data_IF_394789955860
#
_entry.id   IF_394789955860
#
_cell.length_a   1.000
_cell.length_b   1.000
_cell.length_c   1.000
_cell.angle_alpha   90.00
_cell.angle_beta   90.00
_cell.angle_gamma   90.00
#
_symmetry.space_group_name_H-M   'P 1'
#
loop_
_entity.id
_entity.type
_entity.pdbx_description
1 polymer ?
#
# COMPACT_ATOMS: atom_id res chain seq x y z
N UNK A 1 -13.98 3.87 8.37
CA UNK A 1 -14.16 2.58 8.43
C UNK A 1 -13.60 2.47 6.32
N UNK A 2 -14.51 3.65 5.85
CA UNK A 2 -14.22 3.70 4.20
C UNK A 2 -12.82 3.56 3.75
N UNK A 3 -11.97 4.57 4.13
CA UNK A 3 -10.65 4.84 3.82
C UNK A 3 -9.67 3.71 3.82
N UNK A 4 -10.05 2.78 4.88
CA UNK A 4 -9.43 1.62 5.07
C UNK A 4 -9.31 0.71 3.90
N UNK A 5 -10.76 0.44 3.85
CA UNK A 5 -10.51 -0.33 2.36
C UNK A 5 -10.47 -0.02 1.57
N UNK A 6 -10.41 1.20 1.23
CA UNK A 6 -9.82 1.06 -0.18
C UNK A 6 -8.35 1.05 -0.37
N UNK A 7 -7.90 1.22 0.90
CA UNK A 7 -6.31 0.94 0.95
C UNK A 7 -6.03 -0.29 1.08
N UNK A 8 -6.59 -1.37 1.78
CA UNK A 8 -6.79 -2.72 1.35
C UNK A 8 -6.53 -2.99 -0.07
N UNK A 9 -8.09 -2.99 -0.45
CA UNK A 9 -7.95 -3.32 -2.20
C UNK A 9 -6.82 -2.23 -3.22
N UNK A 10 -6.30 -1.37 -2.89
CA UNK A 10 -5.59 -0.56 -3.92
C UNK A 10 -3.89 -1.56 -3.74
N UNK A 11 -3.62 -1.84 -2.64
CA UNK A 11 -2.09 -2.21 -1.90
C UNK A 11 -1.44 -3.26 -1.78
N UNK A 12 -2.62 -4.02 -1.45
CA UNK A 12 -2.66 -5.78 -1.08
C UNK A 12 -3.14 -6.53 -2.39
N UNK A 13 -1.94 -7.44 -2.59
CA UNK A 13 -2.56 -8.86 -3.76
C UNK A 13 -4.33 -9.51 -3.57
N UNK A 14 -4.98 -9.44 -4.27
CA UNK A 14 -6.14 -9.85 -4.45
C UNK A 14 -6.28 -11.07 -3.70
N UNK A 15 -5.73 -11.92 -3.90
CA UNK A 15 -5.54 -13.21 -3.45
C UNK A 15 -4.77 -13.42 -2.09
N UNK A 16 -4.92 -12.15 -1.38
CA UNK A 16 -4.43 -11.33 0.12
C UNK A 16 -5.67 -11.19 1.00
N UNK A 17 -6.58 -10.93 0.03
CA UNK A 17 -7.67 -9.98 0.54
C UNK A 17 -9.05 -11.15 0.95
N UNK A 18 -9.50 -11.11 2.02
CA UNK A 18 -10.61 -12.09 2.01
C UNK A 18 -11.94 -11.86 1.67
N UNK A 19 -12.69 -12.68 0.87
CA UNK A 19 -14.06 -12.32 0.01
C UNK A 19 -14.90 -11.52 0.72
N UNK A 20 -15.15 -11.36 2.01
CA UNK A 20 -15.64 -10.03 2.48
C UNK A 20 -15.34 -9.52 3.74
N UNK A 21 -14.83 -8.03 3.26
CA UNK A 21 -14.46 -7.18 4.90
C UNK A 21 -15.67 -6.40 5.58
N UNK A 22 -16.95 -6.77 4.56
CA UNK A 22 -18.24 -6.52 5.94
C UNK A 22 -18.48 -7.77 6.91
N UNK A 23 -18.54 -7.36 7.87
CA UNK A 23 -18.61 -8.63 8.90
C UNK A 23 -17.18 -9.22 9.50
N UNK A 24 -16.54 -8.70 8.90
CA UNK A 24 -15.23 -9.31 9.34
C UNK A 24 -14.53 -8.79 10.88
N UNK A 25 -14.09 -10.18 11.52
CA UNK A 25 -13.23 -9.47 12.90
C UNK A 25 -12.44 -8.22 12.72
N UNK A 26 -12.79 -7.04 13.69
CA UNK A 26 -12.07 -6.13 13.50
C UNK A 26 -10.66 -6.29 13.64
N UNK A 27 -10.34 -6.90 14.60
CA UNK A 27 -8.53 -6.56 14.95
C UNK A 27 -7.77 -7.45 13.80
N UNK A 28 -8.66 -8.42 13.07
CA UNK A 28 -8.29 -8.93 11.72
C UNK A 28 -8.17 -7.78 10.24
N UNK A 29 -9.45 -6.87 10.38
CA UNK A 29 -9.56 -6.05 9.69
C UNK A 29 -8.58 -4.58 9.60
N UNK A 30 -8.01 -4.28 11.13
CA UNK A 30 -7.27 -3.45 11.46
C UNK A 30 -5.54 -4.34 10.84
N UNK A 31 -5.22 -5.75 11.27
CA UNK A 31 -4.25 -6.45 10.40
C UNK A 31 -3.77 -6.11 9.37
N UNK A 32 -4.85 -6.41 8.49
CA UNK A 32 -5.24 -6.05 6.90
C UNK A 32 -4.84 -4.37 6.63
N UNK A 33 -5.66 -3.91 7.39
CA UNK A 33 -5.55 -2.16 6.70
C UNK A 33 -4.19 -1.72 6.93
N UNK A 34 -3.68 -2.15 8.39
CA UNK A 34 -1.77 -1.74 8.68
C UNK A 34 -0.79 -2.45 7.63
N UNK A 35 -1.35 -3.81 6.96
CA UNK A 35 -0.47 -4.12 6.18
C UNK A 35 -0.37 -3.51 4.81
N UNK A 36 -1.78 -2.96 4.44
CA UNK A 36 -1.93 -1.95 3.02
C UNK A 36 -1.18 -1.43 3.75
N UNK A 37 -1.21 -0.35 4.51
CA UNK A 37 -0.67 1.17 4.67
C UNK A 37 0.99 0.85 4.78
N UNK A 38 1.69 -0.42 5.24
CA UNK A 38 3.40 -0.32 5.06
C UNK A 38 3.26 -0.87 3.54
N UNK A 39 2.37 -1.74 2.85
CA UNK A 39 2.89 -1.66 1.32
C UNK A 39 2.81 -0.41 0.73
N UNK A 40 1.69 0.52 0.78
CA UNK A 40 1.48 1.80 0.16
C UNK A 40 2.93 2.44 1.01
N UNK A 41 3.63 2.69 2.20
CA UNK A 41 4.76 3.22 2.04
C UNK A 41 6.14 2.84 1.44
N UNK A 42 6.11 1.23 1.21
CA UNK A 42 7.15 0.72 0.67
C UNK A 42 6.97 1.15 -0.88
N UNK A 43 6.16 1.09 -1.64
CA UNK A 43 5.60 1.91 -3.18
C UNK A 43 6.15 3.24 -3.57
N UNK A 44 5.87 4.24 -1.79
CA UNK A 44 5.93 5.78 -2.14
C UNK A 44 8.06 6.02 -1.86
N UNK A 45 8.39 4.88 -1.20
CA UNK A 45 10.01 4.92 -0.96
C UNK A 45 10.51 4.79 -2.25
N UNK A 46 9.67 3.29 -2.82
CA UNK A 46 10.51 3.38 -4.31
C UNK A 46 10.72 4.02 -5.64
N UNK A 47 9.41 4.74 -5.56
CA UNK A 47 9.08 5.88 -6.37
C UNK A 47 9.94 6.87 -6.08
N UNK A 48 10.04 7.36 -4.79
CA UNK A 48 11.17 8.54 -4.65
C UNK A 48 12.51 7.90 -5.06
N UNK A 49 12.76 6.97 -4.44
CA UNK A 49 14.29 6.64 -4.88
C UNK A 49 14.21 6.14 -6.67
N UNK A 50 13.17 6.02 -7.83
CA UNK A 50 13.13 5.33 -8.77
C UNK A 50 13.13 6.84 -9.50
N UNK A 51 12.77 8.11 -8.86
CA UNK A 51 12.45 9.59 -9.64
C UNK A 51 13.91 10.26 -9.19
N UNK A 52 14.40 10.03 -7.94
CA UNK A 52 15.58 10.56 -7.49
C UNK A 52 16.39 10.09 -8.07
N UNK A 53 16.84 8.57 -8.67
CA UNK A 53 18.01 8.40 -9.75
C UNK A 53 17.71 8.85 -11.25
N UNK A 54 16.27 8.91 -11.48
CA UNK A 54 15.90 9.20 -13.01
C UNK A 54 16.64 11.16 -12.97
N UNK A 55 16.48 11.75 -11.93
CA UNK A 55 17.06 13.08 -12.00
C UNK A 55 18.24 12.78 -11.60
N UNK A 56 18.91 12.16 -11.16
CA UNK A 56 20.41 12.43 -11.23
C UNK A 56 20.93 12.26 -12.56
N UNK A 57 20.56 11.23 -13.30
CA UNK A 57 20.77 10.83 -14.77
C UNK A 57 20.31 11.71 -15.59
N UNK A 58 19.89 12.49 -15.76
CA UNK A 58 19.36 13.28 -16.31
C UNK A 58 19.99 14.95 -16.17
N UNK A 59 20.23 15.30 -15.12
CA UNK A 59 21.18 16.22 -14.96
C UNK A 59 22.55 16.02 -14.21
N UNK A 60 23.35 15.31 -15.19
CA UNK A 60 24.69 15.12 -14.44
C UNK A 60 25.36 16.63 -14.26
N UNK A 61 25.72 16.40 -13.10
CA UNK A 61 27.50 17.88 -12.61
C UNK A 61 28.77 17.34 -13.42
#
# INVERSE_FOLDING_TARGET
MGTSRLLIHMYLPSGMIPGELDGMDADDFIRLAGLARCARRWRQDDLEQGFTRALGNLFPE
#
